data_IF_165343343505
#
_entry.id   IF_165343343505
#
_cell.length_a   1.000
_cell.length_b   1.000
_cell.length_c   1.000
_cell.angle_alpha   90.00
_cell.angle_beta   90.00
_cell.angle_gamma   90.00
#
_symmetry.space_group_name_H-M   'P 1'
#
loop_
_entity.id
_entity.type
_entity.pdbx_description
1 polymer ?
#
# COMPACT_ATOMS: atom_id res chain seq x y z
N UNK A 1 -1.88 1.07 13.23
CA UNK A 1 -2.99 0.93 12.47
C UNK A 1 -4.10 2.40 12.09
N UNK A 2 -4.41 2.36 10.76
CA UNK A 2 -4.43 3.79 10.56
C UNK A 2 -6.54 3.79 10.72
N UNK A 3 -7.03 2.25 10.72
CA UNK A 3 -8.65 2.03 10.61
C UNK A 3 -8.88 3.03 11.79
N UNK A 4 -10.59 3.61 11.22
CA UNK A 4 -10.92 4.44 12.14
C UNK A 4 -12.48 3.76 12.95
N UNK A 5 -12.82 2.53 12.16
CA UNK A 5 -13.93 1.17 12.89
C UNK A 5 -13.22 -0.17 12.64
N UNK A 6 -12.61 -0.54 13.02
CA UNK A 6 -12.63 -2.24 12.87
C UNK A 6 -13.35 -3.23 13.74
N UNK A 7 -13.87 -4.78 13.18
CA UNK A 7 -14.34 -5.48 13.80
C UNK A 7 -12.95 -6.53 13.38
N UNK A 8 -12.52 -7.23 14.66
CA UNK A 8 -11.98 -8.46 14.61
C UNK A 8 -12.58 -9.67 15.23
N UNK A 9 -13.02 -10.85 14.91
CA UNK A 9 -13.73 -11.87 15.30
C UNK A 9 -12.29 -12.72 15.99
N UNK A 10 -12.66 -13.07 16.98
CA UNK A 10 -12.09 -13.81 18.21
C UNK A 10 -11.89 -15.27 17.80
N UNK A 11 -10.94 -16.11 17.56
CA UNK A 11 -11.04 -17.79 17.83
C UNK A 11 -11.17 -18.14 18.77
N UNK A 12 -12.26 -18.55 19.28
CA UNK A 12 -12.69 -19.27 20.89
C UNK A 12 -13.54 -20.07 20.41
N UNK A 13 -12.94 -21.24 19.62
CA UNK A 13 -13.60 -22.51 19.26
C UNK A 13 -14.50 -22.77 18.84
N UNK A 14 -15.62 -21.31 18.50
CA UNK A 14 -17.24 -21.65 18.06
C UNK A 14 -16.49 -21.45 16.32
N UNK A 15 -16.61 -22.16 15.44
CA UNK A 15 -16.30 -22.08 13.87
C UNK A 15 -17.95 -21.57 13.08
N UNK A 16 -17.47 -20.84 12.53
CA UNK A 16 -18.62 -20.12 11.62
C UNK A 16 -17.90 -19.73 10.48
N UNK A 17 -18.13 -20.81 9.50
CA UNK A 17 -17.70 -20.31 8.38
C UNK A 17 -17.85 -19.10 7.24
N UNK A 18 -18.40 -18.28 7.56
CA UNK A 18 -18.36 -16.62 7.03
C UNK A 18 -17.43 -15.86 7.94
N UNK A 19 -16.90 -16.43 8.60
CA UNK A 19 -15.88 -15.78 9.60
C UNK A 19 -14.22 -16.16 9.17
N UNK A 20 -13.38 -15.28 9.21
CA UNK A 20 -11.87 -15.66 9.06
C UNK A 20 -11.35 -14.93 9.76
N UNK A 21 -10.86 -15.65 11.58
CA UNK A 21 -10.47 -14.96 12.34
C UNK A 21 -8.94 -14.00 11.95
N UNK A 22 -8.33 -14.45 11.18
CA UNK A 22 -7.36 -13.50 10.62
C UNK A 22 -7.46 -11.94 10.04
N UNK A 23 -8.69 -12.14 9.59
CA UNK A 23 -9.22 -10.65 8.61
C UNK A 23 -9.53 -9.40 9.97
N UNK A 24 -9.25 -8.62 9.14
CA UNK A 24 -9.85 -7.18 9.58
C UNK A 24 -11.05 -7.00 9.23
N UNK A 25 -12.12 -6.77 9.84
CA UNK A 25 -13.36 -6.41 8.81
C UNK A 25 -14.04 -4.82 8.98
N UNK A 26 -14.35 -4.58 8.21
CA UNK A 26 -15.07 -3.53 8.13
C UNK A 26 -16.31 -3.28 8.87
N UNK A 27 -17.03 -2.39 10.04
CA UNK A 27 -17.76 -2.44 10.39
C UNK A 27 -19.42 -3.07 9.42
N UNK A 28 -19.42 -2.39 8.46
CA UNK A 28 -21.01 -3.14 7.62
C UNK A 28 -20.13 -3.87 7.37
N UNK A 29 -19.61 -4.97 6.34
CA UNK A 29 -18.63 -6.40 6.38
C UNK A 29 -19.38 -6.82 7.21
N UNK A 30 -18.85 -6.80 8.47
CA UNK A 30 -19.46 -7.44 9.68
C UNK A 30 -20.42 -8.28 9.80
N UNK A 31 -21.43 -6.37 10.30
CA UNK A 31 -22.48 -6.64 10.21
C UNK A 31 -23.81 -7.32 9.16
N UNK A 32 -23.50 -7.21 8.19
CA UNK A 32 -23.75 -8.41 7.04
C UNK A 32 -23.47 -9.68 7.23
N UNK A 33 -22.30 -9.99 7.80
CA UNK A 33 -21.33 -11.48 8.14
C UNK A 33 -22.78 -11.63 9.10
N UNK A 34 -22.85 -11.22 10.37
CA UNK A 34 -23.51 -11.22 11.44
C UNK A 34 -25.53 -11.62 11.05
N UNK A 35 -25.79 -10.79 10.13
CA UNK A 35 -26.84 -11.20 9.64
C UNK A 35 -27.10 -12.13 8.88
N UNK A 36 -26.06 -12.58 7.97
CA UNK A 36 -26.19 -14.12 7.07
C UNK A 36 -26.05 -15.08 8.34
N UNK A 37 -25.30 -15.12 9.06
CA UNK A 37 -25.00 -16.00 10.05
C UNK A 37 -26.72 -15.97 11.02
N UNK A 38 -27.46 -15.34 11.43
CA UNK A 38 -28.17 -15.34 11.77
C UNK A 38 -29.35 -15.86 11.44
N UNK A 39 -29.45 -15.53 10.29
CA UNK A 39 -30.55 -16.29 9.13
C UNK A 39 -30.43 -17.57 8.97
N UNK A 40 -29.35 -18.03 8.89
CA UNK A 40 -29.14 -19.22 8.64
C UNK A 40 -28.98 -20.43 10.10
N UNK A 41 -28.62 -19.78 10.84
CA UNK A 41 -29.06 -20.16 12.17
C UNK A 41 -30.55 -20.94 12.35
N UNK A 42 -31.19 -19.52 12.22
CA UNK A 42 -32.98 -19.75 12.11
C UNK A 42 -33.25 -20.52 11.35
N UNK A 43 -32.83 -20.62 9.87
CA UNK A 43 -33.17 -21.94 9.04
C UNK A 43 -33.00 -22.85 9.27
N UNK A 44 -31.73 -23.29 10.04
CA UNK A 44 -31.40 -24.44 10.68
C UNK A 44 -31.92 -25.15 12.14
N UNK A 45 -32.71 -24.08 12.62
CA UNK A 45 -33.09 -24.57 14.09
C UNK A 45 -31.84 -24.86 14.76
N UNK A 46 -31.10 -24.03 14.95
CA UNK A 46 -29.56 -24.37 15.77
C UNK A 46 -29.80 -23.41 16.55
N UNK A 47 -29.27 -23.65 17.89
CA UNK A 47 -29.35 -22.83 19.08
C UNK A 47 -27.59 -22.12 18.71
N UNK A 48 -28.50 -20.80 18.44
CA UNK A 48 -27.26 -19.76 18.36
C UNK A 48 -26.42 -19.64 19.65
N UNK A 49 -25.29 -19.97 19.50
CA UNK A 49 -23.80 -19.77 19.90
C UNK A 49 -23.80 -17.75 19.89
N UNK A 50 -22.75 -17.36 20.79
CA UNK A 50 -21.97 -16.93 20.91
C UNK A 50 -20.81 -16.48 19.63
N UNK A 51 -20.21 -15.57 19.73
CA UNK A 51 -18.79 -15.44 18.91
C UNK A 51 -18.34 -13.83 19.47
N UNK A 52 -17.12 -14.04 19.80
CA UNK A 52 -16.56 -13.03 20.23
C UNK A 52 -15.66 -12.22 19.19
N UNK A 53 -15.28 -10.71 19.83
CA UNK A 53 -14.63 -10.01 18.90
C UNK A 53 -14.44 -8.65 19.54
N UNK A 54 -13.25 -8.31 18.79
CA UNK A 54 -12.57 -7.09 19.29
C UNK A 54 -13.17 -5.63 18.68
N UNK A 55 -13.24 -5.15 19.61
CA UNK A 55 -13.82 -3.44 18.63
C UNK A 55 -12.88 -2.37 18.96
N UNK A 56 -12.19 -2.17 17.63
CA UNK A 56 -10.97 -1.45 17.49
C UNK A 56 -11.69 0.25 16.93
N UNK A 57 -11.16 0.87 17.81
CA UNK A 57 -11.56 2.38 17.52
C UNK A 57 -10.33 3.53 17.56
N UNK A 58 -10.36 4.56 16.15
CA UNK A 58 -9.02 5.12 16.24
C UNK A 58 -7.53 4.10 16.35
N UNK A 59 -7.25 3.10 16.26
CA UNK A 59 -6.38 1.88 15.62
C UNK A 59 -6.44 1.63 17.69
N UNK A 60 -6.93 1.82 18.25
CA UNK A 60 -7.01 1.60 19.75
C UNK A 60 -8.21 0.41 19.88
N UNK A 61 -8.13 -1.06 20.75
CA UNK A 61 -8.71 -1.88 21.00
C UNK A 61 -9.33 -1.19 22.31
N UNK A 62 -10.92 -1.24 21.89
CA UNK A 62 -11.81 -0.40 22.76
C UNK A 62 -12.11 -1.39 23.73
N UNK A 63 -13.30 -2.41 23.26
CA UNK A 63 -13.93 -3.04 23.81
C UNK A 63 -13.68 -4.86 23.19
N UNK A 64 -13.34 -5.90 24.32
CA UNK A 64 -13.48 -6.93 23.89
C UNK A 64 -15.17 -7.53 24.32
N UNK A 65 -16.16 -8.17 23.34
CA UNK A 65 -17.59 -8.36 23.41
C UNK A 65 -17.77 -9.40 22.51
N UNK A 66 -18.96 -9.75 23.13
CA UNK A 66 -19.75 -10.94 22.40
C UNK A 66 -21.29 -10.54 21.15
N UNK A 67 -20.71 -11.07 19.83
CA UNK A 67 -22.18 -10.96 19.75
C UNK A 67 -23.23 -12.23 19.55
N UNK A 68 -24.28 -11.32 19.91
CA UNK A 68 -25.88 -12.60 20.25
C UNK A 68 -26.11 -12.49 18.91
N UNK A 69 -25.90 -13.94 18.62
CA UNK A 69 -26.96 -14.33 17.00
C UNK A 69 -28.48 -14.41 17.62
N UNK A 70 -28.95 -14.98 18.45
CA UNK A 70 -30.63 -14.96 19.03
C UNK A 70 -31.00 -13.57 19.66
N UNK A 71 -30.44 -12.37 19.43
CA UNK A 71 -30.65 -11.13 19.48
C UNK A 71 -31.22 -10.62 18.07
N UNK A 72 -32.56 -10.15 18.19
CA UNK A 72 -32.74 -9.17 16.82
C UNK A 72 -32.20 -7.68 16.62
N UNK A 73 -31.24 -7.61 18.15
CA UNK A 73 -30.63 -6.11 17.77
C UNK A 73 -29.80 -6.20 16.67
N UNK A 74 -29.31 -5.49 16.00
CA UNK A 74 -27.79 -5.07 15.08
C UNK A 74 -26.77 -5.23 15.69
N UNK A 75 -25.47 -5.46 15.45
CA UNK A 75 -24.40 -5.72 15.65
C UNK A 75 -24.07 -4.00 16.77
N UNK A 76 -24.72 -3.26 15.29
CA UNK A 76 -24.31 -1.64 16.17
C UNK A 76 -25.07 -1.39 17.37
N UNK A 77 -26.48 -1.85 17.61
CA UNK A 77 -27.12 -1.70 19.15
C UNK A 77 -26.81 -2.50 20.15
N UNK A 78 -26.16 -3.50 19.40
CA UNK A 78 -25.14 -4.45 20.71
C UNK A 78 -24.34 -3.69 21.14
N UNK A 79 -23.50 -3.24 20.38
CA UNK A 79 -21.98 -2.12 20.58
C UNK A 79 -22.10 -1.30 21.11
N UNK A 80 -23.20 -0.47 21.00
CA UNK A 80 -23.96 0.85 21.87
C UNK A 80 -24.01 0.10 23.13
N UNK A 81 -25.03 -0.96 23.35
CA UNK A 81 -25.38 -1.20 24.69
C UNK A 81 -23.64 -1.47 25.68
N UNK A 82 -23.51 -2.14 24.87
CA UNK A 82 -22.07 -2.73 25.56
C UNK A 82 -20.83 -1.69 25.86
N UNK A 83 -20.73 -0.77 25.47
CA UNK A 83 -20.13 0.59 25.49
C UNK A 83 -20.92 1.62 26.70
N UNK A 84 -22.19 1.80 26.65
CA UNK A 84 -22.71 2.06 27.33
C UNK A 84 -22.69 1.33 28.92
N UNK A 85 -22.66 0.41 29.16
CA UNK A 85 -22.70 -0.46 30.32
C UNK A 85 -21.83 -0.51 31.06
N UNK A 86 -20.49 -0.18 30.15
CA UNK A 86 -18.79 -0.54 30.28
C UNK A 86 -18.78 -0.27 31.75
N UNK A 87 -18.44 -0.56 32.78
CA UNK A 87 -18.82 0.09 33.91
C UNK A 87 -17.37 0.93 34.32
N UNK A 88 -15.89 0.51 33.88
CA UNK A 88 -14.79 1.06 34.13
C UNK A 88 -14.92 2.78 33.34
N UNK A 89 -15.85 2.90 32.45
CA UNK A 89 -16.18 4.37 32.17
C UNK A 89 -16.63 5.38 32.44
N UNK A 90 -16.64 6.68 32.73
CA UNK A 90 -17.46 7.45 33.15
C UNK A 90 -17.97 8.26 31.86
N UNK A 91 -19.60 8.07 32.48
CA UNK A 91 -20.76 8.38 31.06
C UNK A 91 -20.79 9.17 30.43
N UNK A 92 -19.56 10.47 30.57
CA UNK A 92 -19.27 11.24 29.66
C UNK A 92 -18.40 10.33 28.40
N UNK A 93 -17.53 9.74 29.19
CA UNK A 93 -16.70 9.12 27.83
C UNK A 93 -17.42 7.81 27.32
N UNK A 94 -18.05 7.27 28.00
CA UNK A 94 -19.10 6.35 27.14
C UNK A 94 -20.24 6.79 26.07
N UNK A 95 -20.45 7.81 26.58
CA UNK A 95 -21.82 8.97 25.51
C UNK A 95 -20.24 9.52 24.06
N UNK A 96 -19.37 9.38 24.78
CA UNK A 96 -18.27 10.39 23.83
C UNK A 96 -18.35 9.06 22.52
N UNK A 97 -17.67 8.21 23.31
CA UNK A 97 -17.56 6.52 22.32
C UNK A 97 -18.47 6.57 21.21
N UNK A 98 -19.73 6.23 21.98
CA UNK A 98 -21.05 5.64 21.13
C UNK A 98 -21.63 6.98 20.25
N UNK A 99 -21.16 8.33 20.55
CA UNK A 99 -21.18 9.28 19.14
C UNK A 99 -20.12 8.96 18.13
N UNK A 100 -18.97 8.85 18.39
CA UNK A 100 -18.27 8.63 17.80
C UNK A 100 -18.18 7.04 16.72
N UNK A 101 -18.71 6.39 17.56
CA UNK A 101 -18.97 5.07 16.75
C UNK A 101 -20.16 5.34 15.87
N UNK A 102 -21.24 6.16 16.23
CA UNK A 102 -22.24 6.14 15.18
C UNK A 102 -21.99 7.31 13.79
N UNK A 103 -21.04 8.25 14.11
CA UNK A 103 -20.36 9.23 13.17
C UNK A 103 -19.80 7.91 11.95
N UNK A 104 -18.60 7.80 12.54
CA UNK A 104 -18.19 6.73 11.38
C UNK A 104 -18.19 5.60 10.67
N UNK A 105 -19.77 4.84 11.51
CA UNK A 105 -20.50 3.34 10.76
C UNK A 105 -21.55 4.27 9.97
N UNK A 106 -21.73 5.42 10.29
CA UNK A 106 -22.73 6.14 9.35
C UNK A 106 -21.91 6.89 8.04
N UNK A 107 -20.81 7.15 8.29
CA UNK A 107 -19.84 7.65 7.47
C UNK A 107 -19.63 6.29 6.26
N UNK A 108 -19.13 4.88 6.80
CA UNK A 108 -18.89 3.84 6.15
C UNK A 108 -20.36 3.41 5.36
N UNK A 109 -21.18 3.46 6.13
CA UNK A 109 -22.36 3.01 5.45
C UNK A 109 -22.46 3.62 3.91
N UNK A 110 -22.64 4.98 4.05
CA UNK A 110 -22.92 6.04 3.16
C UNK A 110 -21.78 5.57 2.21
N UNK A 111 -20.58 5.66 2.25
CA UNK A 111 -19.72 4.60 1.26
C UNK A 111 -20.07 3.03 0.33
N UNK A 112 -20.35 2.38 1.42
CA UNK A 112 -20.57 0.91 1.54
C UNK A 112 -21.60 1.34 0.17
N UNK A 113 -23.04 1.95 -0.08
CA UNK A 113 -24.17 2.05 -1.06
C UNK A 113 -23.45 1.34 -2.51
N UNK A 114 -22.27 1.67 -3.00
CA UNK A 114 -21.33 1.42 -4.34
C UNK A 114 -20.60 -0.05 -4.03
N UNK A 115 -21.63 -1.05 -4.29
CA UNK A 115 -21.05 -2.10 -4.81
C UNK A 115 -19.57 -2.70 -5.20
N UNK A 116 -19.09 -2.10 -5.92
CA UNK A 116 -17.91 -1.75 -6.99
C UNK A 116 -16.91 -1.70 -5.58
N UNK A 117 -16.77 -0.19 -5.14
CA UNK A 117 -16.18 -0.05 -4.50
C UNK A 117 -16.47 -0.44 -2.38
N UNK A 118 -17.02 -1.30 -2.78
CA UNK A 118 -17.21 -2.65 -1.26
C UNK A 118 -16.53 -3.49 -1.94
N UNK A 119 -16.42 -4.18 -2.94
CA UNK A 119 -15.37 -5.40 -3.72
C UNK A 119 -14.37 -4.71 -3.61
N UNK A 120 -13.77 -3.54 -3.67
CA UNK A 120 -12.50 -2.86 -4.10
C UNK A 120 -11.96 -2.81 -2.57
N UNK A 121 -12.62 -2.29 -1.38
CA UNK A 121 -11.56 -2.20 0.09
C UNK A 121 -12.04 -3.34 0.57
N UNK A 122 -12.84 -4.40 0.48
CA UNK A 122 -12.69 -5.81 1.26
C UNK A 122 -11.76 -6.56 0.38
N UNK A 123 -11.55 -6.35 -1.14
CA UNK A 123 -10.16 -6.87 -2.04
C UNK A 123 -9.04 -6.66 -1.92
N UNK A 124 -8.62 -5.15 -1.04
CA UNK A 124 -7.75 -4.58 -0.82
C UNK A 124 -7.64 -5.17 0.79
N UNK A 125 -8.18 -5.30 1.41
CA UNK A 125 -8.19 -5.67 2.78
C UNK A 125 -7.63 -7.33 2.94
N UNK A 126 -8.71 -8.19 2.25
CA UNK A 126 -7.90 -9.19 2.16
C UNK A 126 -5.85 -9.69 1.63
N UNK A 127 -5.63 -8.47 0.84
CA UNK A 127 -4.66 -8.52 0.25
C UNK A 127 -3.34 -7.95 1.15
N UNK A 128 -3.98 -6.90 1.62
CA UNK A 128 -3.22 -6.06 2.37
C UNK A 128 -3.20 -5.73 3.78
N UNK A 129 -4.34 -6.27 4.58
CA UNK A 129 -4.71 -5.83 5.58
C UNK A 129 -4.38 -7.12 6.68
N UNK A 130 -4.36 -8.47 5.93
CA UNK A 130 -3.77 -9.42 6.53
C UNK A 130 -2.33 -9.54 6.98
N UNK A 131 -2.50 -10.17 8.33
CA UNK A 131 -0.99 -10.63 8.88
C UNK A 131 0.27 -11.26 8.18
N UNK A 132 -0.06 -11.70 7.00
CA UNK A 132 0.55 -12.70 5.85
C UNK A 132 1.15 -11.38 5.20
N UNK A 133 1.00 -9.97 5.20
CA UNK A 133 1.34 -8.77 3.96
C UNK A 133 2.61 -8.57 4.84
N UNK A 134 3.61 -8.78 4.10
CA UNK A 134 5.31 -8.54 4.00
C UNK A 134 5.39 -6.70 3.98
N UNK A 135 6.03 -6.12 4.76
CA UNK A 135 6.69 -6.65 5.95
C UNK A 135 5.70 -6.42 7.49
N UNK A 136 4.63 -5.97 6.93
CA UNK A 136 3.33 -5.35 8.00
C UNK A 136 2.31 -5.67 7.74
N UNK A 137 1.11 -6.05 7.71
CA UNK A 137 -0.30 -5.58 7.48
C UNK A 137 -0.75 -3.93 7.16
N UNK A 138 -1.10 -3.31 6.32
CA UNK A 138 -1.30 -1.88 6.03
C UNK A 138 -3.02 -2.07 5.78
N UNK A 139 -3.88 -0.93 7.01
CA UNK A 139 -5.21 -1.02 6.97
C UNK A 139 -5.25 -0.12 6.89
N UNK A 140 -6.01 0.62 5.47
CA UNK A 140 -6.04 1.88 5.27
C UNK A 140 -7.42 2.55 6.13
N UNK A 141 -7.93 4.01 6.34
CA UNK A 141 -9.67 4.19 6.75
C UNK A 141 -10.17 3.83 5.57
N UNK A 142 -11.96 4.08 5.34
CA UNK A 142 -12.39 3.77 4.26
C UNK A 142 -12.41 5.26 3.64
N UNK A 143 -12.24 6.45 3.93
CA UNK A 143 -12.04 7.55 3.80
C UNK A 143 -11.19 8.18 2.16
N UNK A 144 -9.26 6.85 2.79
CA UNK A 144 -8.19 6.96 2.14
C UNK A 144 -8.70 5.86 0.70
N UNK A 145 -9.23 4.69 1.23
CA UNK A 145 -9.80 3.87 -0.02
C UNK A 145 -10.51 4.42 -0.91
N UNK A 146 -11.65 5.24 -0.33
CA UNK A 146 -12.36 5.98 -1.48
C UNK A 146 -11.77 6.96 -2.08
N UNK A 147 -10.38 7.70 -1.88
CA UNK A 147 -9.33 8.27 -2.41
C UNK A 147 -8.69 7.11 -3.42
N UNK A 148 -8.33 6.32 -2.99
CA UNK A 148 -7.82 5.54 -4.09
C UNK A 148 -8.58 4.89 -4.99
N UNK A 149 -9.54 4.38 -4.73
CA UNK A 149 -10.84 4.07 -5.17
C UNK A 149 -10.89 5.08 -6.66
N UNK A 150 -11.76 6.32 -6.31
CA UNK A 150 -11.61 7.75 -7.12
C UNK A 150 -10.64 7.71 -8.13
N UNK A 151 -9.41 7.70 -7.51
CA UNK A 151 -8.30 7.57 -8.87
C UNK A 151 -8.35 6.82 -9.75
N UNK A 152 -8.62 5.47 -9.65
CA UNK A 152 -8.87 4.26 -10.23
C UNK A 152 -9.65 4.05 -10.85
N UNK A 153 -10.82 4.25 -10.80
CA UNK A 153 -12.30 3.56 -10.97
C UNK A 153 -12.21 4.54 -12.26
N UNK A 154 -12.07 5.83 -12.71
CA UNK A 154 -11.85 6.39 -13.77
C UNK A 154 -10.93 5.79 -15.14
N UNK A 155 -10.25 4.64 -14.67
CA UNK A 155 -9.34 4.49 -15.75
C UNK A 155 -9.43 3.32 -16.01
N UNK A 156 -10.41 2.79 -15.38
CA UNK A 156 -11.09 1.33 -15.89
C UNK A 156 -11.61 1.45 -17.91
N UNK A 157 -11.06 0.11 -18.32
CA UNK A 157 -11.57 0.41 -19.85
C UNK A 157 -12.47 -0.73 -19.91
N UNK A 158 -12.01 -1.73 -19.84
CA UNK A 158 -13.26 -3.56 -20.01
C UNK A 158 -14.56 -3.64 -18.88
N UNK A 159 -13.79 -3.65 -17.99
CA UNK A 159 -15.16 -3.38 -16.68
C UNK A 159 -14.17 -3.68 -15.40
N UNK A 160 -15.36 -3.10 -14.45
CA UNK A 160 -14.54 -3.13 -12.67
C UNK A 160 -13.90 -4.36 -11.89
N UNK A 161 -14.78 -5.87 -12.61
CA UNK A 161 -14.05 -6.74 -11.71
C UNK A 161 -13.28 -7.53 -12.68
N UNK A 162 -13.33 -7.08 -13.88
CA UNK A 162 -12.23 -8.01 -14.86
C UNK A 162 -10.53 -7.03 -14.47
N UNK A 163 -10.61 -6.11 -14.40
CA UNK A 163 -9.30 -4.83 -13.91
C UNK A 163 -9.48 -5.15 -12.11
N UNK A 164 -9.83 -5.14 -11.54
CA UNK A 164 -9.59 -5.04 -9.84
C UNK A 164 -8.37 -5.96 -9.32
N UNK A 165 -8.11 -7.08 -10.11
CA UNK A 165 -6.78 -7.59 -9.36
C UNK A 165 -5.62 -6.76 -10.33
N UNK A 166 -5.35 -6.42 -11.52
CA UNK A 166 -4.75 -4.83 -11.60
C UNK A 166 -4.89 -4.02 -10.98
N UNK A 167 -6.14 -3.53 -10.88
CA UNK A 167 -5.68 -2.30 -9.79
C UNK A 167 -4.74 -2.90 -8.50
N UNK A 168 -4.98 -3.98 -7.54
CA UNK A 168 -4.59 -4.78 -6.98
C UNK A 168 -2.96 -4.37 -6.88
N UNK A 169 -2.57 -5.15 -7.85
CA UNK A 169 -1.28 -4.83 -8.45
C UNK A 169 -0.86 -4.42 -8.31
N UNK A 170 -1.00 -3.04 -9.10
CA UNK A 170 -1.02 -1.27 -9.12
C UNK A 170 -0.88 -0.76 -7.65
N UNK A 171 -1.52 -1.15 -6.61
CA UNK A 171 -1.90 -0.35 -5.48
C UNK A 171 -0.46 -1.35 -4.66
N UNK A 172 -0.18 -2.23 -5.09
CA UNK A 172 1.00 -2.80 -4.09
C UNK A 172 2.07 -2.78 -4.73
N UNK A 173 2.40 -2.03 -5.76
CA UNK A 173 3.66 -1.40 -5.98
C UNK A 173 3.94 -0.18 -5.66
N UNK A 174 2.99 0.69 -5.44
CA UNK A 174 2.33 1.69 -5.13
C UNK A 174 2.98 1.72 -3.05
N UNK A 175 2.56 0.64 -2.48
CA UNK A 175 2.78 0.57 -1.32
C UNK A 175 4.23 -0.13 -0.76
N UNK A 176 5.00 -1.12 -1.86
CA UNK A 176 5.95 -1.53 -1.91
C UNK A 176 7.21 0.06 -2.02
N UNK A 177 6.67 0.52 -2.57
CA UNK A 177 7.16 1.99 -3.06
C UNK A 177 7.60 3.13 -1.84
N UNK A 178 6.07 2.83 -0.97
CA UNK A 178 6.22 4.10 0.11
C UNK A 178 6.93 3.49 1.07
N UNK A 179 7.21 1.70 1.58
CA UNK A 179 7.49 0.80 2.62
C UNK A 179 9.21 1.53 1.88
N UNK A 180 9.65 0.94 0.72
CA UNK A 180 11.42 1.45 0.19
C UNK A 180 11.90 2.88 0.82
N UNK A 181 11.10 3.51 0.43
CA UNK A 181 11.20 4.89 0.69
C UNK A 181 10.90 5.38 2.18
N UNK A 182 10.33 5.15 2.91
CA UNK A 182 9.79 5.01 4.27
C UNK A 182 12.03 4.30 5.21
N UNK A 183 12.19 3.17 4.18
CA UNK A 183 13.10 2.04 4.45
C UNK A 183 14.47 3.16 4.61
N UNK A 184 14.47 3.50 3.24
CA UNK A 184 15.79 4.41 3.31
C UNK A 184 16.67 5.00 4.01
N UNK A 185 16.10 5.92 5.18
CA UNK A 185 16.95 6.61 6.17
C UNK A 185 16.87 5.62 7.79
N UNK A 186 16.24 4.48 7.74
CA UNK A 186 16.34 3.18 8.74
C UNK A 186 17.49 2.64 9.06
N UNK A 187 18.44 2.78 8.24
CA UNK A 187 19.25 2.21 8.27
C UNK A 187 21.11 2.95 8.74
N UNK A 188 21.00 2.62 10.35
CA UNK A 188 21.31 3.35 11.20
C UNK A 188 21.30 2.36 12.21
N UNK A 189 22.58 1.75 12.99
CA UNK A 189 22.54 1.16 14.22
C UNK A 189 21.95 -0.50 14.54
N UNK A 190 22.79 -1.34 15.04
CA UNK A 190 22.57 -2.83 15.72
C UNK A 190 21.03 -2.12 16.07
N UNK A 191 20.27 -2.22 15.84
CA UNK A 191 18.44 -2.86 16.05
C UNK A 191 18.40 -4.10 15.76
N UNK A 192 17.58 -4.85 16.63
CA UNK A 192 16.80 -5.68 16.91
C UNK A 192 15.90 -5.93 15.65
N UNK A 193 15.64 -6.58 14.67
CA UNK A 193 14.71 -6.86 13.93
C UNK A 193 13.43 -6.69 14.08
N UNK A 194 13.07 -7.21 15.19
CA UNK A 194 11.70 -6.52 15.36
C UNK A 194 11.43 -5.10 15.89
N UNK A 195 12.57 -4.27 16.25
CA UNK A 195 12.20 -3.35 16.41
C UNK A 195 12.37 -2.30 14.93
N UNK A 196 13.13 -2.99 14.06
CA UNK A 196 13.31 -2.03 13.09
C UNK A 196 11.98 -2.15 12.14
N UNK A 197 11.35 -3.52 11.83
CA UNK A 197 9.84 -3.95 11.80
C UNK A 197 9.06 -2.91 12.13
N UNK A 198 8.44 -2.59 13.75
CA UNK A 198 7.92 -1.43 14.54
C UNK A 198 7.94 -0.32 14.00
N UNK A 199 9.49 0.07 13.60
CA UNK A 199 9.73 1.07 13.32
C UNK A 199 9.18 2.27 12.08
N UNK A 200 10.01 0.86 10.84
CA UNK A 200 9.26 0.81 9.62
C UNK A 200 8.11 1.05 9.21
N UNK A 201 6.85 -0.22 10.36
CA UNK A 201 5.32 0.00 10.45
C UNK A 201 4.42 1.42 10.81
N UNK A 202 5.36 2.07 11.66
CA UNK A 202 4.88 3.06 12.65
C UNK A 202 5.38 4.75 11.50
N UNK A 203 6.42 4.40 10.54
CA UNK A 203 6.84 5.44 9.51
C UNK A 203 5.73 5.52 8.52
N UNK A 204 5.83 4.08 7.93
CA UNK A 204 4.90 3.78 7.21
C UNK A 204 3.21 4.12 7.19
N UNK A 205 2.95 4.23 8.46
CA UNK A 205 1.63 4.53 8.89
C UNK A 205 1.67 6.30 9.03
N UNK A 206 2.62 6.90 9.20
CA UNK A 206 2.91 8.48 9.51
C UNK A 206 2.54 8.89 8.10
N UNK A 207 3.26 8.75 7.31
CA UNK A 207 3.78 8.35 5.92
C UNK A 207 2.75 8.69 5.20
N UNK A 208 1.76 7.94 5.22
CA UNK A 208 0.58 7.41 4.55
C UNK A 208 -0.92 8.25 5.54
N UNK A 209 -0.79 9.01 6.41
CA UNK A 209 -1.28 9.83 7.12
C UNK A 209 -1.19 11.26 6.32
N UNK A 210 -0.14 11.82 5.98
CA UNK A 210 0.52 12.93 5.26
C UNK A 210 -0.41 12.89 4.08
N UNK A 211 -1.32 14.07 3.85
CA UNK A 211 -1.86 14.01 2.88
C UNK A 211 -1.09 14.42 1.72
N UNK A 212 0.16 15.07 1.43
CA UNK A 212 0.69 15.31 0.34
C UNK A 212 1.00 13.66 -0.09
N UNK A 213 1.84 12.76 0.71
CA UNK A 213 2.74 12.01 0.56
C UNK A 213 1.53 10.92 0.44
N UNK A 214 0.28 10.93 0.50
CA UNK A 214 -1.02 10.07 0.30
C UNK A 214 -1.54 10.27 -1.02
N UNK A 215 -1.21 11.73 -1.55
CA UNK A 215 -1.92 12.50 -2.67
C UNK A 215 -0.66 11.59 -3.61
N UNK A 216 0.39 11.63 -3.42
CA UNK A 216 1.43 10.86 -3.80
C UNK A 216 1.86 9.66 -4.60
N UNK A 217 1.18 8.84 -3.31
CA UNK A 217 0.91 7.33 -3.34
C UNK A 217 -0.79 7.19 -4.17
N UNK A 218 -1.68 7.84 -4.08
CA UNK A 218 -2.46 7.53 -4.92
C UNK A 218 -2.51 7.95 -6.52
N UNK A 219 -1.86 9.31 -6.66
CA UNK A 219 -1.24 9.19 -8.10
C UNK A 219 -0.28 8.27 -8.76
N UNK A 220 0.62 7.73 -7.79
CA UNK A 220 1.25 6.75 -8.49
C UNK A 220 0.83 5.27 -8.77
N UNK A 221 -0.34 5.27 -7.33
CA UNK A 221 -1.33 3.74 -7.75
C UNK A 221 -1.91 3.66 -9.10
N UNK A 222 -2.64 5.13 -9.29
CA UNK A 222 -3.40 5.15 -10.84
C UNK A 222 -2.26 5.17 -12.47
N UNK A 223 -1.45 5.90 -11.74
CA UNK A 223 0.06 5.77 -13.05
C UNK A 223 0.21 4.49 -13.14
N UNK A 224 0.35 3.24 -12.22
CA UNK A 224 1.20 2.63 -12.77
C UNK A 224 0.03 1.60 -12.95
N UNK A 225 -0.97 1.61 -12.91
CA UNK A 225 -2.17 0.69 -13.48
C UNK A 225 -2.52 1.20 -14.41
N UNK A 226 -2.47 1.92 -15.29
CA UNK A 226 -1.71 2.59 -16.48
C UNK A 226 -0.60 2.37 -17.71
N UNK A 227 0.26 1.97 -17.25
CA UNK A 227 1.68 2.12 -17.07
C UNK A 227 2.35 0.53 -17.60
N UNK A 228 3.22 0.22 -18.62
CA UNK A 228 3.68 -0.77 -18.79
C UNK A 228 4.48 -1.29 -17.48
N UNK A 229 4.75 -2.28 -17.38
CA UNK A 229 5.81 -2.33 -15.61
C UNK A 229 7.53 -2.05 -16.01
N UNK A 230 7.50 -1.88 -15.19
CA UNK A 230 8.93 -1.28 -14.77
C UNK A 230 10.19 -2.20 -15.09
N UNK A 231 9.62 -3.58 -15.25
CA UNK A 231 10.61 -4.67 -16.18
C UNK A 231 10.75 -4.12 -17.41
N UNK A 232 10.10 -3.28 -18.02
CA UNK A 232 10.62 -3.19 -19.45
C UNK A 232 11.15 -2.35 -19.63
N UNK A 233 11.96 -1.90 -18.76
CA UNK A 233 13.66 -0.74 -18.52
C UNK A 233 14.34 -1.86 -18.66
N UNK A 234 14.60 -2.89 -17.65
CA UNK A 234 15.22 -4.23 -18.32
C UNK A 234 15.28 -4.76 -19.47
N UNK A 235 14.32 -4.99 -20.33
CA UNK A 235 13.80 -5.85 -21.80
C UNK A 235 14.76 -4.78 -22.47
N UNK A 236 14.46 -3.28 -22.65
CA UNK A 236 14.18 -2.24 -23.83
C UNK A 236 15.57 -1.79 -23.45
N UNK A 237 16.29 -1.31 -22.74
CA UNK A 237 17.69 -1.30 -22.12
C UNK A 237 18.81 -1.45 -23.11
N UNK A 238 19.28 -3.04 -22.82
CA UNK A 238 20.23 -3.89 -23.42
C UNK A 238 20.18 -3.47 -25.27
N UNK A 239 19.08 -3.26 -25.85
CA UNK A 239 18.68 -3.02 -27.10
C UNK A 239 18.68 -1.29 -27.18
N UNK A 240 18.98 -0.30 -26.86
CA UNK A 240 18.91 1.23 -26.77
C UNK A 240 20.26 1.62 -27.29
N UNK A 241 20.30 2.12 -28.15
CA UNK A 241 21.55 2.81 -29.01
C UNK A 241 22.41 3.24 -28.10
N UNK A 242 22.00 4.12 -27.20
CA UNK A 242 22.80 5.16 -26.62
C UNK A 242 23.25 4.23 -24.98
N UNK A 243 22.38 3.33 -24.99
CA UNK A 243 23.02 2.64 -23.64
C UNK A 243 24.31 1.66 -24.58
N UNK A 244 24.00 1.33 -25.06
CA UNK A 244 25.20 0.71 -26.15
C UNK A 244 26.44 1.19 -26.73
N UNK A 245 26.57 2.33 -26.68
CA UNK A 245 27.51 2.77 -26.93
C UNK A 245 27.93 3.96 -25.70
N UNK A 246 27.10 3.56 -24.42
CA UNK A 246 27.75 4.42 -23.30
C UNK A 246 28.39 3.38 -22.71
N UNK A 247 27.97 1.72 -22.49
CA UNK A 247 28.54 1.25 -22.23
C UNK A 247 29.90 0.49 -23.16
N UNK A 248 30.18 0.41 -24.37
CA UNK A 248 31.05 0.50 -25.16
C UNK A 248 31.92 1.79 -24.28
N UNK A 249 32.04 2.69 -24.13
CA UNK A 249 32.67 3.70 -23.78
C UNK A 249 33.30 3.64 -22.25
N UNK A 250 32.32 3.16 -21.94
CA UNK A 250 32.18 2.96 -19.89
C UNK A 250 33.26 1.62 -19.99
N UNK A 251 33.43 0.32 -20.44
CA UNK A 251 33.89 -0.67 -20.20
C UNK A 251 35.80 -1.17 -21.41
N UNK A 252 35.70 0.55 -22.21
CA UNK A 252 36.95 0.13 -23.08
C UNK A 252 37.57 1.40 -22.54
N UNK A 253 37.07 2.65 -23.03
CA UNK A 253 38.20 4.07 -22.60
C UNK A 253 38.15 4.38 -21.40
N UNK A 254 36.94 4.00 -20.91
CA UNK A 254 36.92 4.39 -19.33
C UNK A 254 37.68 3.87 -18.12
N UNK A 255 37.90 2.30 -18.77
CA UNK A 255 38.95 1.32 -17.34
C UNK A 255 40.07 1.85 -17.99
N UNK A 256 40.43 1.99 -19.18
CA UNK A 256 42.43 2.69 -19.12
C UNK A 256 42.59 3.05 -18.50
N UNK A 257 41.89 4.15 -18.29
CA UNK A 257 41.93 5.41 -17.63
C UNK A 257 42.00 5.24 -15.78
N UNK A 258 40.76 5.05 -15.50
CA UNK A 258 40.36 4.89 -14.02
C UNK A 258 40.03 3.10 -13.41
N UNK A 259 39.11 2.40 -13.50
CA UNK A 259 39.64 1.10 -13.32
C UNK A 259 38.25 0.12 -13.64
N UNK A 260 37.94 -0.92 -13.62
CA UNK A 260 36.85 -1.66 -13.75
C UNK A 260 36.06 -1.81 -12.99
N UNK A 261 36.25 -1.56 -11.83
CA UNK A 261 35.55 -1.36 -10.55
C UNK A 261 34.59 -0.27 -10.25
N UNK A 262 35.53 1.35 -10.77
CA UNK A 262 34.35 2.17 -11.20
C UNK A 262 33.71 2.16 -12.35
N UNK A 263 34.18 1.58 -13.18
CA UNK A 263 33.32 1.53 -14.30
C UNK A 263 31.95 0.71 -14.01
N UNK A 264 31.77 -0.41 -13.28
CA UNK A 264 30.65 -1.02 -12.72
C UNK A 264 30.08 -0.69 -12.27
N UNK A 265 30.43 0.47 -10.83
CA UNK A 265 29.72 1.26 -9.97
C UNK A 265 29.12 2.67 -11.00
N UNK A 266 29.65 2.71 -11.64
CA UNK A 266 28.59 4.46 -12.64
C UNK A 266 27.41 3.48 -13.74
N UNK A 267 27.64 1.86 -13.83
CA UNK A 267 26.62 0.70 -14.51
C UNK A 267 25.61 0.43 -13.23
N UNK A 268 26.01 -0.26 -12.65
CA UNK A 268 24.89 0.06 -11.33
C UNK A 268 24.01 1.75 -11.08
N UNK A 269 24.93 2.54 -10.47
CA UNK A 269 24.31 3.46 -10.20
C UNK A 269 23.53 4.28 -11.75
N UNK A 270 23.80 4.07 -12.89
CA UNK A 270 22.73 4.96 -13.96
C UNK A 270 21.33 3.51 -14.33
N UNK A 271 21.20 2.52 -13.65
CA UNK A 271 20.74 1.31 -13.87
C UNK A 271 19.66 1.20 -12.74
N UNK A 272 20.30 1.96 -11.71
CA UNK A 272 18.99 2.57 -10.35
C UNK A 272 18.46 3.58 -10.58
N UNK A 273 19.00 4.95 -11.39
CA UNK A 273 18.53 5.99 -11.87
C UNK A 273 17.70 6.03 -12.68
N UNK A 274 17.97 4.85 -13.60
CA UNK A 274 16.50 4.47 -14.31
C UNK A 274 15.61 3.88 -14.01
N UNK A 275 15.28 3.17 -12.84
CA UNK A 275 14.33 2.76 -12.07
C UNK A 275 13.79 3.81 -11.00
N UNK A 276 14.77 4.75 -10.87
CA UNK A 276 14.11 5.89 -10.12
C UNK A 276 13.42 7.25 -10.99
N UNK A 277 14.10 7.42 -12.37
CA UNK A 277 12.98 8.06 -13.21
C UNK A 277 11.91 7.67 -13.43
N UNK A 278 11.91 6.38 -13.66
CA UNK A 278 10.08 5.80 -13.48
C UNK A 278 9.43 6.18 -13.00
N UNK A 279 9.75 6.23 -11.50
CA UNK A 279 9.43 5.96 -10.25
C UNK A 279 8.44 7.28 -9.96
N UNK A 280 9.84 8.89 -10.35
CA UNK A 280 9.59 9.51 -10.03
C UNK A 280 8.39 10.21 -10.91
N UNK A 281 8.08 9.61 -12.36
CA UNK A 281 7.47 10.35 -13.31
C UNK A 281 5.60 9.58 -12.85
N UNK A 282 5.84 8.73 -12.10
CA UNK A 282 4.75 8.01 -11.56
C UNK A 282 4.20 8.47 -10.40
N UNK A 283 5.54 8.90 -9.71
CA UNK A 283 4.89 9.62 -8.74
C UNK A 283 4.08 11.11 -8.98
N UNK A 284 4.44 11.68 -10.26
CA UNK A 284 3.70 12.91 -10.43
C UNK A 284 2.53 12.66 -11.26
N UNK A 285 1.90 11.34 -10.69
CA UNK A 285 0.49 10.50 -11.86
C UNK A 285 0.17 10.65 -13.56
N UNK A 286 1.69 10.59 -14.02
CA UNK A 286 2.09 10.42 -15.40
C UNK A 286 1.76 9.06 -15.45
N UNK A 287 1.48 8.01 -16.54
CA UNK A 287 1.53 6.91 -16.75
C UNK A 287 2.19 6.99 -17.86
N UNK A 288 3.48 5.75 -18.05
CA UNK A 288 4.00 5.23 -19.15
C UNK A 288 3.70 3.84 -19.99
N UNK A 289 2.41 4.24 -20.78
CA UNK A 289 1.24 3.34 -21.59
C UNK A 289 2.23 2.56 -22.59
N UNK A 290 3.22 2.62 -23.12
CA UNK A 290 4.18 1.95 -23.90
C UNK A 290 5.50 1.96 -23.97
N UNK A 291 6.34 1.47 -24.48
CA UNK A 291 7.85 1.05 -24.61
C UNK A 291 8.36 2.64 -25.38
N UNK A 292 7.85 3.64 -26.35
CA UNK A 292 8.65 4.88 -26.65
C UNK A 292 8.28 5.59 -25.89
N UNK A 293 7.30 5.52 -24.77
CA UNK A 293 7.31 6.68 -23.70
C UNK A 293 8.76 6.06 -22.16
N UNK A 294 8.86 4.94 -22.27
CA UNK A 294 9.53 4.85 -21.54
C UNK A 294 11.07 4.96 -21.94
N UNK A 295 11.21 4.54 -23.51
CA UNK A 295 12.69 4.89 -24.08
C UNK A 295 12.88 6.73 -24.06
N UNK A 296 11.58 7.46 -24.48
CA UNK A 296 12.11 8.62 -24.59
C UNK A 296 11.99 9.66 -23.17
N UNK A 297 11.20 8.91 -21.80
CA UNK A 297 11.35 9.29 -20.72
C UNK A 297 12.02 9.18 -19.70
N UNK A 298 12.56 8.15 -20.04
CA UNK A 298 13.14 7.38 -18.91
C UNK A 298 14.17 7.13 -19.41
N UNK A 299 14.88 5.98 -20.97
CA UNK A 299 15.98 6.03 -20.90
C UNK A 299 16.85 6.71 -21.71
N UNK A 300 16.46 7.31 -23.04
CA UNK A 300 17.09 8.77 -23.08
C UNK A 300 17.55 9.48 -22.55
N UNK A 301 16.57 10.40 -21.46
CA UNK A 301 17.40 12.08 -20.48
C UNK A 301 18.15 11.09 -19.75
N UNK A 302 18.08 10.13 -19.27
CA UNK A 302 19.22 9.41 -17.96
C UNK A 302 20.57 8.72 -18.87
N UNK A 303 20.54 7.64 -19.36
CA UNK A 303 21.58 7.65 -20.25
C UNK A 303 22.19 9.15 -21.27
N UNK A 304 21.83 10.06 -21.68
CA UNK A 304 22.62 11.53 -22.22
C UNK A 304 22.81 11.94 -21.23
N UNK A 305 22.34 11.79 -19.91
CA UNK A 305 22.98 12.79 -18.72
C UNK A 305 24.70 11.93 -18.55
N UNK A 306 24.29 10.79 -18.32
CA UNK A 306 25.71 9.60 -18.07
C UNK A 306 26.18 9.91 -18.75
N UNK A 307 26.18 10.16 -20.17
CA UNK A 307 26.87 9.47 -21.43
C UNK A 307 28.23 11.78 -21.40
N UNK A 308 26.97 12.43 -21.06
CA UNK A 308 27.81 13.74 -20.79
C UNK A 308 28.62 13.74 -19.74
N UNK A 309 28.01 13.13 -18.26
CA UNK A 309 28.70 13.08 -17.11
C UNK A 309 30.60 12.42 -17.28
N UNK A 310 30.43 10.85 -17.98
CA UNK A 310 31.42 10.28 -18.24
C UNK A 310 32.59 11.20 -19.16
N UNK A 311 32.17 11.84 -20.65
CA UNK A 311 32.86 12.25 -21.26
C UNK A 311 33.28 13.78 -20.75
N UNK A 312 33.01 14.60 -19.83
CA UNK A 312 33.49 15.94 -19.12
C UNK A 312 35.04 15.00 -17.98
N UNK A 313 33.86 13.34 -17.42
CA UNK A 313 35.01 13.09 -16.53
C UNK A 313 37.21 12.74 -17.39
N UNK A 314 36.81 12.22 -18.44
CA UNK A 314 37.51 11.60 -19.46
C UNK A 314 38.77 12.60 -20.11
N UNK A 315 37.87 13.76 -20.10
CA UNK A 315 38.61 15.58 -20.63
C UNK A 315 39.07 16.13 -19.44
N UNK A 316 38.70 15.65 -18.19
CA UNK A 316 39.48 16.18 -17.30
C UNK A 316 41.01 15.91 -17.07
N UNK A 317 40.73 14.16 -17.06
CA UNK A 317 41.82 13.32 -16.87
C UNK A 317 43.14 13.76 -17.91
N UNK A 318 42.58 13.83 -18.65
CA UNK A 318 43.29 14.26 -19.91
C UNK A 318 44.05 15.43 -19.94
N UNK A 319 43.46 16.52 -19.07
CA UNK A 319 44.06 17.91 -19.04
C UNK A 319 45.27 17.81 -18.17
N UNK A 320 44.98 16.98 -16.61
CA UNK A 320 45.58 16.36 -15.49
C UNK A 320 47.01 15.83 -16.00
N UNK A 321 47.45 14.89 -16.50
CA UNK A 321 48.33 13.95 -17.23
C UNK A 321 49.11 14.82 -18.29
N UNK A 322 48.89 15.82 -18.99
CA UNK A 322 49.23 16.92 -19.74
C UNK A 322 50.04 17.92 -18.85
N UNK A 323 49.81 18.12 -17.03
CA UNK A 323 50.98 19.26 -16.80
C UNK A 323 52.21 18.50 -16.07
N UNK A 324 53.06 19.33 -16.70
CA UNK A 324 54.37 18.92 -16.34
C UNK A 324 54.80 18.92 -15.16
N UNK A 325 55.70 18.33 -14.54
CA UNK A 325 56.49 17.41 -13.51
C UNK A 325 57.64 18.19 -12.84
#
# INVERSE_FOLDING_TARGET
MLRKVLIRFKDDGDYFREIDEERNYFFTEAEEIIDRIRDRLIKEKREASTKSFEFWLDGQCLVISQVHFDKKESLQKQLEHTILTFDSWEEDMRHKYVNTLKGYVEEEKQLFINKEFVTFVTRYDQLFGISTFAPFPICLDTSQLNQIYGTMQPLVKTGFYSELEQMMAAIKTALEKVIYDAGKNLDGAEKDFLQQQKLLEEKVNTLLQEETIFKSFTQYAGASFQSVGKHRIDALCPNFKLYQTLQLTLFSTFVEKNSFAEAYEIHLTFTSALKEKYDAILTQGFALANDEMIESLVLNPVLQQFKIDIEQQLQRDEVKEDEPQ
#
